data_IF_482681670589
#
_entry.id   IF_482681670589
#
_cell.length_a   1.000
_cell.length_b   1.000
_cell.length_c   1.000
_cell.angle_alpha   90.00
_cell.angle_beta   90.00
_cell.angle_gamma   90.00
#
_symmetry.space_group_name_H-M   'P 1'
#
loop_
_entity.id
_entity.type
_entity.pdbx_description
1 polymer ?
#
# COMPACT_ATOMS: atom_id res chain seq x y z
N UNK A 1 52.17 -45.06 1.88
CA UNK A 1 51.88 -45.76 3.25
C UNK A 1 50.03 -46.14 3.05
N UNK A 2 49.47 -47.40 2.79
CA UNK A 2 48.03 -47.11 2.30
C UNK A 2 47.25 -47.15 3.82
N UNK A 3 46.26 -46.58 3.38
CA UNK A 3 45.38 -46.99 4.24
C UNK A 3 43.52 -46.65 3.53
N UNK A 4 43.27 -47.69 3.22
CA UNK A 4 41.84 -47.95 2.85
C UNK A 4 40.53 -47.96 3.76
N UNK A 5 39.69 -47.37 3.29
CA UNK A 5 37.99 -47.83 3.54
C UNK A 5 37.13 -47.25 4.61
N UNK A 6 35.99 -47.38 4.19
CA UNK A 6 35.05 -48.13 4.34
C UNK A 6 34.02 -47.78 3.69
N UNK A 7 33.24 -47.84 2.31
CA UNK A 7 31.54 -47.57 1.95
C UNK A 7 30.48 -48.58 3.24
N UNK A 8 29.62 -47.81 3.97
CA UNK A 8 28.29 -48.37 4.43
C UNK A 8 27.00 -48.42 3.82
N UNK A 9 26.93 -49.28 2.88
CA UNK A 9 25.43 -49.39 1.72
C UNK A 9 24.05 -49.54 2.92
N UNK A 10 23.50 -48.68 2.63
CA UNK A 10 22.22 -48.99 2.70
C UNK A 10 21.23 -50.14 2.42
N UNK A 11 20.08 -50.64 3.47
CA UNK A 11 19.86 -51.66 2.80
C UNK A 11 18.53 -51.20 2.10
N UNK A 12 17.47 -51.29 1.38
CA UNK A 12 16.73 -51.01 0.51
C UNK A 12 15.27 -51.79 1.36
N UNK A 13 13.80 -51.34 0.57
CA UNK A 13 12.95 -52.14 1.50
C UNK A 13 12.35 -53.02 0.75
N UNK A 14 11.70 -54.37 1.77
CA UNK A 14 11.25 -55.46 1.17
C UNK A 14 9.74 -55.17 0.65
N UNK A 15 9.55 -55.91 -0.60
CA UNK A 15 7.80 -55.36 -0.81
C UNK A 15 6.91 -56.61 -0.13
N UNK A 16 6.23 -56.28 1.08
CA UNK A 16 4.84 -57.63 1.65
C UNK A 16 3.58 -57.57 0.80
N UNK A 17 3.32 -58.70 0.09
CA UNK A 17 2.13 -58.97 0.00
C UNK A 17 0.94 -59.24 0.64
N UNK A 18 -0.19 -59.00 0.60
CA UNK A 18 -1.03 -59.88 1.03
C UNK A 18 -2.96 -59.08 0.13
N UNK A 19 -2.73 -60.55 -0.36
CA UNK A 19 -4.23 -59.90 -0.84
C UNK A 19 -5.30 -60.57 -0.32
N UNK A 20 -6.61 -60.33 -0.84
CA UNK A 20 -7.49 -61.03 -0.51
C UNK A 20 -8.23 -61.31 0.71
N UNK A 21 -9.86 -60.26 0.67
CA UNK A 21 -11.10 -61.09 1.13
C UNK A 21 -12.35 -60.40 0.42
N UNK A 22 -12.21 -61.07 -0.77
CA UNK A 22 -14.08 -61.09 -1.41
C UNK A 22 -14.81 -61.96 -0.63
N UNK A 23 -16.12 -61.44 -0.11
CA UNK A 23 -17.35 -62.51 -0.12
C UNK A 23 -18.18 -62.05 0.40
N UNK A 24 -19.40 -61.72 -0.49
CA UNK A 24 -20.85 -62.60 -0.46
C UNK A 24 -21.25 -62.34 1.24
N UNK A 25 -22.46 -61.72 1.06
CA UNK A 25 -23.97 -62.34 1.52
C UNK A 25 -24.94 -61.37 0.45
N UNK A 26 -25.84 -62.51 -0.26
CA UNK A 26 -26.63 -61.97 -1.12
C UNK A 26 -28.24 -62.98 -0.32
N UNK A 27 -29.34 -62.13 -0.62
CA UNK A 27 -30.62 -62.33 0.08
C UNK A 27 -30.93 -62.68 0.91
N UNK A 28 -31.84 -61.40 1.50
CA UNK A 28 -33.61 -62.18 1.87
C UNK A 28 -34.72 -61.08 1.19
N UNK A 29 -35.36 -61.89 0.17
CA UNK A 29 -37.01 -61.36 -0.13
C UNK A 29 -38.12 -61.70 0.68
N UNK A 30 -38.37 -61.36 1.07
CA UNK A 30 -39.89 -61.66 1.72
C UNK A 30 -40.71 -60.29 1.44
N UNK A 31 -42.07 -60.72 0.69
CA UNK A 31 -43.01 -59.85 0.41
C UNK A 31 -44.30 -60.07 1.42
N UNK A 32 -44.88 -58.67 2.12
CA UNK A 32 -45.88 -58.74 2.67
C UNK A 32 -46.85 -58.03 1.55
N UNK A 33 -48.19 -58.36 1.65
CA UNK A 33 -48.89 -57.70 0.96
C UNK A 33 -49.92 -56.81 1.30
N UNK A 34 -50.22 -56.14 1.25
CA UNK A 34 -51.78 -55.37 1.42
C UNK A 34 -52.51 -54.92 2.92
N UNK A 35 -52.73 -53.95 2.90
CA UNK A 35 -53.95 -53.06 3.34
C UNK A 35 -54.00 -51.60 2.75
N UNK A 36 -54.84 -51.70 1.23
CA UNK A 36 -54.85 -50.35 0.99
C UNK A 36 -56.24 -49.63 2.42
N UNK A 37 -55.25 -48.94 2.66
CA UNK A 37 -56.62 -47.80 3.91
C UNK A 37 -56.49 -46.14 3.10
N UNK A 38 -57.22 -46.04 2.69
CA UNK A 38 -57.38 -44.30 1.53
C UNK A 38 -57.56 -43.34 3.06
N UNK A 39 -56.44 -42.95 3.87
CA UNK A 39 -56.82 -41.71 4.59
C UNK A 39 -56.83 -40.49 3.95
N UNK A 40 -57.17 -39.43 4.02
CA UNK A 40 -57.92 -38.08 3.34
C UNK A 40 -56.20 -37.20 3.54
N UNK A 41 -56.18 -36.71 2.62
CA UNK A 41 -54.92 -36.07 2.69
C UNK A 41 -54.60 -34.92 3.31
N UNK A 42 -54.27 -34.82 5.09
CA UNK A 42 -54.14 -33.89 6.10
C UNK A 42 -53.26 -32.56 4.73
N UNK A 43 -53.86 -31.72 4.61
CA UNK A 43 -53.51 -30.28 4.54
C UNK A 43 -52.69 -29.81 5.20
N UNK A 44 -50.82 -29.70 5.30
CA UNK A 44 -50.01 -29.77 5.99
C UNK A 44 -50.05 -28.39 5.45
N UNK A 45 -50.91 -27.44 6.48
CA UNK A 45 -51.17 -25.75 6.69
C UNK A 45 -48.91 -25.50 6.48
N UNK A 46 -48.46 -25.23 5.78
CA UNK A 46 -47.69 -24.17 5.85
C UNK A 46 -47.16 -22.96 6.38
N UNK A 47 -46.97 -23.30 7.61
CA UNK A 47 -46.69 -22.48 8.60
C UNK A 47 -45.34 -21.03 7.68
N UNK A 48 -45.56 -19.96 7.88
CA UNK A 48 -45.42 -18.52 6.67
C UNK A 48 -43.79 -19.21 7.49
N UNK A 49 -42.81 -19.74 6.62
CA UNK A 49 -41.54 -19.52 6.52
C UNK A 49 -41.42 -17.77 7.25
N UNK A 50 -41.24 -17.90 8.16
CA UNK A 50 -40.30 -16.71 8.80
C UNK A 50 -38.96 -16.22 8.44
N UNK A 51 -39.15 -15.74 6.94
CA UNK A 51 -37.63 -15.49 6.53
C UNK A 51 -37.27 -14.36 7.59
N UNK A 52 -36.07 -15.12 8.42
CA UNK A 52 -35.31 -14.08 9.10
C UNK A 52 -34.59 -13.25 8.49
N UNK A 53 -35.01 -12.36 7.81
CA UNK A 53 -34.51 -10.85 7.74
C UNK A 53 -33.88 -10.41 8.79
N UNK A 54 -32.36 -11.20 8.70
CA UNK A 54 -31.05 -10.67 9.52
C UNK A 54 -30.79 -9.76 9.15
N UNK A 55 -31.45 -8.57 10.02
CA UNK A 55 -30.98 -7.48 9.61
C UNK A 55 -29.32 -6.66 10.13
N UNK A 56 -28.83 -6.93 8.63
CA UNK A 56 -27.55 -6.98 8.92
C UNK A 56 -26.85 -5.48 9.02
N UNK A 57 -27.06 -5.36 10.22
CA UNK A 57 -26.30 -3.64 10.23
C UNK A 57 -25.58 -3.16 9.76
N UNK A 58 -25.35 -3.31 8.54
CA UNK A 58 -23.49 -2.94 8.11
C UNK A 58 -23.37 -1.37 8.53
N UNK A 59 -22.80 -1.58 9.74
CA UNK A 59 -22.05 -0.63 10.52
C UNK A 59 -20.63 0.04 9.88
N UNK A 60 -20.83 0.89 8.64
CA UNK A 60 -19.76 1.19 7.90
C UNK A 60 -18.93 2.20 9.00
N UNK A 61 -18.61 2.13 9.34
CA UNK A 61 -17.64 3.04 10.43
C UNK A 61 -16.35 3.03 9.37
N UNK A 62 -16.54 3.98 9.29
CA UNK A 62 -15.40 5.02 8.54
C UNK A 62 -14.12 5.39 9.45
N UNK A 63 -13.26 4.69 9.80
CA UNK A 63 -12.40 4.58 10.37
C UNK A 63 -11.14 5.52 9.69
N UNK A 64 -10.55 6.76 10.12
CA UNK A 64 -9.38 7.52 9.90
C UNK A 64 -8.04 6.71 10.12
N UNK A 65 -7.57 6.50 9.37
CA UNK A 65 -5.53 5.35 9.47
C UNK A 65 -4.93 6.64 9.28
N UNK A 66 -4.34 6.89 10.51
CA UNK A 66 -3.18 7.60 10.51
C UNK A 66 -1.42 6.64 10.59
N UNK A 67 -0.95 6.93 9.85
CA UNK A 67 0.53 6.76 10.18
C UNK A 67 1.74 7.70 10.62
N UNK A 68 2.31 7.46 11.42
CA UNK A 68 2.65 8.04 12.42
C UNK A 68 4.20 7.81 12.55
N UNK A 69 5.64 8.67 12.36
CA UNK A 69 6.84 8.39 12.58
C UNK A 69 6.84 9.53 13.44
N UNK A 70 7.94 8.40 14.75
CA UNK A 70 8.09 8.88 16.31
C UNK A 70 9.22 9.01 16.13
N UNK A 71 10.41 10.32 16.18
CA UNK A 71 11.80 10.08 16.38
C UNK A 71 12.05 11.01 17.58
N UNK A 72 13.39 10.26 18.47
CA UNK A 72 13.75 11.68 19.18
C UNK A 72 14.73 12.51 18.62
N UNK A 73 15.28 13.57 19.41
CA UNK A 73 15.92 14.86 19.30
C UNK A 73 17.31 14.56 18.27
N UNK A 74 17.47 13.78 17.97
CA UNK A 74 19.22 13.06 16.95
C UNK A 74 18.07 12.37 15.93
N UNK A 75 16.57 12.84 15.51
CA UNK A 75 16.13 11.68 14.21
C UNK A 75 16.14 10.30 14.34
N UNK A 76 16.37 9.52 15.31
CA UNK A 76 16.30 8.32 15.52
C UNK A 76 15.00 7.80 15.69
N UNK A 77 14.09 6.21 15.00
CA UNK A 77 13.01 6.49 15.35
C UNK A 77 13.06 5.83 16.99
N UNK A 78 11.61 6.17 17.56
CA UNK A 78 11.35 6.03 18.91
C UNK A 78 10.00 4.50 18.36
N UNK A 79 10.24 3.14 18.89
CA UNK A 79 10.02 2.20 18.39
C UNK A 79 8.82 1.34 19.70
N UNK A 80 9.25 2.02 20.68
CA UNK A 80 8.48 1.36 22.19
C UNK A 80 7.52 1.99 22.29
N UNK A 81 6.99 3.16 22.29
CA UNK A 81 5.58 3.42 22.73
C UNK A 81 4.67 2.78 22.45
N UNK A 82 4.03 2.66 23.61
CA UNK A 82 2.42 2.18 23.16
C UNK A 82 1.25 3.44 23.22
N UNK A 83 -0.03 2.49 23.03
CA UNK A 83 -1.15 3.79 23.03
C UNK A 83 -1.57 4.65 23.78
N UNK A 84 -1.01 4.50 24.86
CA UNK A 84 -1.49 5.48 26.13
C UNK A 84 -0.65 6.72 26.32
N UNK A 85 0.85 6.52 25.53
CA UNK A 85 1.54 7.43 25.36
C UNK A 85 1.06 8.47 24.33
N UNK A 86 -0.25 8.15 23.33
CA UNK A 86 -0.62 9.09 22.34
C UNK A 86 -2.00 9.63 22.94
N UNK A 87 -2.06 10.65 22.35
CA UNK A 87 -3.47 11.42 22.20
C UNK A 87 -3.64 12.11 20.62
N UNK A 88 -4.58 11.63 20.19
CA UNK A 88 -5.50 12.13 18.97
C UNK A 88 -6.70 13.37 18.72
N UNK A 89 -6.25 14.20 18.34
CA UNK A 89 -7.31 15.17 17.95
C UNK A 89 -7.16 15.26 16.51
N UNK A 90 -8.87 15.57 16.19
CA UNK A 90 -9.43 16.35 15.09
C UNK A 90 -9.99 17.48 15.14
N UNK A 91 -9.81 18.73 14.77
CA UNK A 91 -10.10 20.12 14.72
C UNK A 91 -10.59 20.48 16.19
N UNK A 92 -9.05 20.05 16.87
CA UNK A 92 -9.29 20.33 18.27
C UNK A 92 -9.90 19.06 19.25
N UNK A 93 -10.72 18.75 18.80
CA UNK A 93 -11.41 17.47 19.58
C UNK A 93 -10.55 16.59 19.74
N UNK A 94 -10.58 16.28 20.90
CA UNK A 94 -10.00 14.40 21.35
C UNK A 94 -10.75 13.46 20.96
N UNK A 95 -9.99 12.67 19.90
CA UNK A 95 -10.30 11.23 19.56
C UNK A 95 -9.62 10.00 20.04
N UNK A 96 -11.00 9.12 20.76
CA UNK A 96 -10.64 7.73 20.84
C UNK A 96 -9.68 6.76 19.84
N UNK A 97 -8.98 6.65 20.52
CA UNK A 97 -8.00 5.47 19.28
C UNK A 97 -8.61 4.38 19.69
N UNK A 98 -8.89 3.68 18.23
CA UNK A 98 -9.63 1.89 18.28
C UNK A 98 -8.64 1.24 17.81
N UNK A 99 -7.59 1.36 17.06
CA UNK A 99 -6.97 0.75 16.61
C UNK A 99 -5.17 1.41 16.65
N UNK A 100 -4.22 0.64 17.20
CA UNK A 100 -3.13 1.01 17.62
C UNK A 100 -1.92 -0.23 17.14
N UNK A 101 -1.38 -0.06 16.35
CA UNK A 101 -0.28 -1.56 15.57
C UNK A 101 0.75 -0.87 15.39
N UNK A 102 2.34 -1.31 15.47
CA UNK A 102 3.23 -1.33 14.80
C UNK A 102 3.84 -2.40 14.25
N UNK A 103 3.51 -2.63 13.10
CA UNK A 103 3.82 -3.83 12.45
C UNK A 103 4.22 -3.36 10.69
N UNK A 104 5.14 -4.40 10.76
CA UNK A 104 5.86 -4.40 9.35
C UNK A 104 4.95 -4.88 8.46
N UNK A 105 3.77 -3.90 8.00
CA UNK A 105 3.23 -4.56 6.66
C UNK A 105 3.52 -4.06 5.17
N UNK A 106 2.72 -4.96 3.83
CA UNK A 106 2.96 -4.69 2.88
C UNK A 106 2.82 -3.74 2.45
N UNK A 107 3.01 -3.00 1.09
CA UNK A 107 3.63 -1.06 0.98
C UNK A 107 2.93 -1.15 -0.73
N UNK A 108 2.39 -0.55 -1.05
CA UNK A 108 2.06 -0.22 -2.32
C UNK A 108 3.43 0.73 -2.84
N UNK A 109 4.07 0.71 -3.28
CA UNK A 109 4.89 1.63 -3.70
C UNK A 109 5.60 2.48 -5.19
N UNK A 110 5.70 3.93 -5.20
CA UNK A 110 5.73 4.41 -6.06
C UNK A 110 7.03 5.39 -6.05
N UNK A 111 7.90 4.86 -7.33
CA UNK A 111 9.33 5.36 -7.29
C UNK A 111 9.09 6.33 -8.52
N UNK A 112 9.36 7.75 -8.22
CA UNK A 112 9.01 8.81 -9.07
C UNK A 112 10.69 9.30 -9.60
N UNK A 113 10.97 9.31 -10.64
CA UNK A 113 12.39 9.50 -10.99
C UNK A 113 12.68 10.69 -12.17
N UNK A 114 13.19 11.57 -11.73
CA UNK A 114 13.68 12.95 -12.51
C UNK A 114 14.39 12.44 -13.93
N UNK A 115 14.07 12.61 -14.89
CA UNK A 115 14.82 12.02 -16.20
C UNK A 115 15.30 13.23 -17.18
N UNK A 116 15.25 14.68 -15.94
CA UNK A 116 15.34 15.83 -16.81
C UNK A 116 17.14 15.71 -16.95
N UNK A 117 17.88 16.80 -18.04
CA UNK A 117 19.01 16.72 -18.62
C UNK A 117 20.03 17.52 -17.36
N UNK A 118 19.78 17.73 -16.25
CA UNK A 118 20.34 18.09 -15.02
C UNK A 118 21.02 16.45 -13.97
N UNK A 119 19.53 15.62 -14.58
CA UNK A 119 20.29 14.24 -13.43
C UNK A 119 20.85 13.28 -14.77
N UNK A 120 21.42 14.06 -15.92
CA UNK A 120 22.38 12.74 -16.41
C UNK A 120 23.53 11.69 -15.86
N UNK A 121 24.32 12.84 -15.01
CA UNK A 121 24.89 12.33 -14.48
C UNK A 121 25.09 11.64 -12.95
N UNK A 122 24.00 11.95 -12.34
CA UNK A 122 23.02 11.52 -11.17
C UNK A 122 22.35 10.51 -11.41
N UNK A 123 21.88 10.08 -12.38
CA UNK A 123 21.09 8.65 -12.48
C UNK A 123 21.38 7.60 -12.35
N UNK A 124 22.79 6.84 -12.44
CA UNK A 124 23.57 5.51 -11.94
C UNK A 124 23.30 5.73 -10.64
N UNK A 125 23.98 6.69 -9.39
CA UNK A 125 23.60 6.41 -8.19
C UNK A 125 21.92 6.28 -8.08
N UNK A 126 21.12 7.09 -8.60
CA UNK A 126 19.69 6.90 -8.01
C UNK A 126 18.84 5.62 -8.34
N UNK A 127 19.71 5.11 -9.77
CA UNK A 127 18.93 3.94 -9.97
C UNK A 127 19.35 3.07 -9.41
N UNK A 128 20.91 3.06 -8.91
CA UNK A 128 21.01 2.07 -7.56
C UNK A 128 20.89 2.19 -6.39
N UNK A 129 20.38 3.45 -5.60
CA UNK A 129 19.63 3.39 -4.57
C UNK A 129 17.99 2.76 -4.55
N UNK A 130 17.42 3.09 -6.07
CA UNK A 130 15.86 2.83 -5.95
C UNK A 130 15.85 1.30 -5.91
N UNK A 131 16.90 0.99 -6.56
CA UNK A 131 17.59 -0.88 -6.62
C UNK A 131 17.61 -1.44 -5.13
N UNK A 132 18.35 -0.51 -4.63
CA UNK A 132 18.94 -1.21 -2.98
C UNK A 132 17.46 -1.31 -2.32
N UNK A 133 16.38 0.28 -2.67
CA UNK A 133 15.47 -0.08 -1.81
C UNK A 133 14.13 -0.89 -2.04
N UNK A 134 14.27 -1.76 -3.13
CA UNK A 134 13.03 -2.54 -3.84
C UNK A 134 14.13 -4.18 -3.20
N UNK A 135 15.18 -4.20 -3.05
CA UNK A 135 16.12 -5.20 -2.37
C UNK A 135 15.65 -5.58 -0.81
N UNK A 136 15.71 -4.50 -0.32
CA UNK A 136 15.37 -4.25 1.15
C UNK A 136 14.25 -4.11 1.54
N UNK A 137 13.19 -4.39 0.87
CA UNK A 137 11.98 -4.27 0.90
C UNK A 137 10.93 -5.70 1.31
N UNK A 138 9.59 -5.58 1.72
CA UNK A 138 8.76 -7.23 2.11
C UNK A 138 8.51 -7.54 0.43
N UNK A 139 8.86 -9.08 0.84
CA UNK A 139 8.56 -9.71 -0.52
C UNK A 139 7.06 -9.32 -1.11
N UNK A 140 6.67 -8.76 -0.33
CA UNK A 140 4.94 -8.82 -0.43
C UNK A 140 4.35 -7.18 -0.85
N UNK A 141 5.55 -6.62 -1.19
CA UNK A 141 5.16 -4.80 -1.53
C UNK A 141 5.14 -5.35 -2.85
N UNK A 142 4.67 -4.25 -3.81
CA UNK A 142 4.38 -3.88 -4.86
C UNK A 142 4.80 -2.66 -5.64
N UNK A 143 5.36 -2.63 -6.32
CA UNK A 143 6.54 -1.22 -6.83
C UNK A 143 5.84 -0.92 -8.37
N UNK A 144 5.77 0.52 -8.68
CA UNK A 144 5.73 1.04 -9.88
C UNK A 144 6.60 2.09 -10.27
N UNK A 145 7.17 2.39 -11.35
CA UNK A 145 7.97 3.21 -11.65
C UNK A 145 7.34 4.34 -12.47
N UNK A 146 7.38 5.72 -11.96
CA UNK A 146 7.25 6.94 -13.30
C UNK A 146 8.24 7.35 -13.36
N UNK A 147 8.91 7.91 -14.88
CA UNK A 147 9.86 8.48 -15.03
C UNK A 147 9.25 9.83 -15.73
N UNK A 148 10.39 11.02 -15.55
CA UNK A 148 9.44 12.36 -15.78
C UNK A 148 10.61 12.95 -16.20
N UNK A 149 10.23 14.26 -17.03
CA UNK A 149 11.37 15.45 -18.03
C UNK A 149 10.11 16.57 -18.30
N UNK A 150 9.82 16.31 -19.38
CA UNK A 150 9.20 17.37 -19.29
C UNK A 150 7.57 17.01 -19.77
N UNK A 151 7.31 15.55 -19.50
CA UNK A 151 5.92 14.71 -19.10
C UNK A 151 6.80 13.70 -18.37
N UNK A 152 5.44 12.98 -17.60
CA UNK A 152 5.68 11.37 -17.35
C UNK A 152 5.06 10.56 -17.72
N UNK A 153 5.89 9.21 -17.33
CA UNK A 153 5.70 8.14 -18.18
C UNK A 153 5.62 6.95 -17.42
N UNK A 154 4.74 6.45 -17.45
CA UNK A 154 4.91 4.74 -16.64
C UNK A 154 5.57 3.90 -17.42
N UNK A 155 6.57 3.52 -16.51
CA UNK A 155 7.21 2.87 -17.36
C UNK A 155 7.32 1.01 -16.62
N UNK A 156 7.17 0.79 -15.53
CA UNK A 156 6.21 0.07 -14.72
C UNK A 156 5.42 -0.19 -14.14
N UNK A 157 4.25 -0.64 -14.55
CA UNK A 157 3.08 -0.84 -13.87
C UNK A 157 3.62 -1.57 -12.47
N UNK A 158 2.70 -1.93 -11.27
CA UNK A 158 3.00 -2.57 -10.01
C UNK A 158 2.92 -4.16 -10.50
N UNK A 159 4.52 -3.93 -9.67
CA UNK A 159 5.41 -5.92 -9.80
C UNK A 159 6.19 -6.06 -8.52
N UNK A 160 6.30 -6.49 -8.23
CA UNK A 160 7.34 -7.31 -7.19
C UNK A 160 8.37 -7.80 -7.72
N UNK A 161 8.58 -8.26 -9.56
CA UNK A 161 9.40 -8.57 -10.23
C UNK A 161 10.80 -7.54 -10.52
N UNK A 162 11.84 -7.58 -9.48
CA UNK A 162 13.15 -6.78 -9.69
C UNK A 162 13.72 -6.73 -11.17
N UNK A 163 14.17 -7.84 -11.94
CA UNK A 163 14.59 -7.44 -13.40
C UNK A 163 13.70 -6.50 -14.33
N UNK A 164 11.98 -6.66 -14.05
CA UNK A 164 11.10 -5.52 -14.73
C UNK A 164 11.23 -4.18 -14.37
N UNK A 165 11.49 -4.02 -12.86
CA UNK A 165 12.22 -2.71 -11.97
C UNK A 165 13.45 -2.43 -12.44
N UNK A 166 14.54 -2.98 -12.56
CA UNK A 166 15.79 -2.74 -13.71
C UNK A 166 15.59 -2.27 -15.05
N UNK A 167 14.65 -2.64 -15.50
CA UNK A 167 14.70 -2.24 -16.98
C UNK A 167 13.83 -1.13 -17.28
N UNK A 168 13.07 -0.78 -16.26
CA UNK A 168 12.09 0.37 -16.24
C UNK A 168 12.82 1.90 -15.77
N UNK A 169 13.79 1.58 -14.88
CA UNK A 169 15.11 2.21 -14.18
C UNK A 169 15.95 2.19 -15.15
N UNK A 170 16.35 1.72 -16.26
CA UNK A 170 17.65 1.69 -16.76
C UNK A 170 17.02 2.33 -18.43
N UNK A 171 15.73 2.64 -18.73
CA UNK A 171 15.09 2.70 -19.75
C UNK A 171 15.25 4.63 -20.08
N UNK A 172 16.27 5.44 -19.70
CA UNK A 172 16.23 6.89 -19.46
C UNK A 172 17.55 7.37 -20.60
N UNK A 173 16.50 8.42 -21.29
CA UNK A 173 17.56 9.37 -21.96
C UNK A 173 17.13 10.73 -21.41
N UNK A 174 18.06 11.10 -20.04
CA UNK A 174 18.07 12.27 -19.44
C UNK A 174 18.11 13.66 -20.23
N UNK A 175 16.76 13.95 -20.47
CA UNK A 175 16.71 15.10 -21.12
C UNK A 175 15.22 16.26 -20.81
N UNK A 176 15.60 17.34 -21.80
CA UNK A 176 13.61 17.69 -21.17
C UNK A 176 14.25 18.63 -19.58
N UNK A 177 13.06 18.79 -19.78
CA UNK A 177 12.94 20.04 -18.38
C UNK A 177 12.29 19.24 -17.03
N UNK A 178 11.81 19.67 -16.00
CA UNK A 178 11.28 18.74 -15.12
C UNK A 178 10.23 18.70 -14.48
N UNK A 179 8.75 17.83 -14.69
CA UNK A 179 7.41 18.44 -14.96
C UNK A 179 6.86 17.72 -13.47
N UNK A 180 7.49 17.56 -12.13
CA UNK A 180 7.36 16.82 -10.91
C UNK A 180 5.76 16.77 -10.71
N UNK A 181 5.55 18.09 -10.52
CA UNK A 181 4.18 18.18 -10.06
C UNK A 181 2.97 17.25 -10.76
N UNK A 182 3.11 17.33 -12.32
CA UNK A 182 2.11 16.35 -13.05
C UNK A 182 2.86 15.01 -12.91
N UNK A 183 3.98 14.50 -12.43
CA UNK A 183 4.54 13.19 -12.32
C UNK A 183 3.83 12.94 -10.74
N UNK A 184 3.83 13.96 -10.12
CA UNK A 184 3.07 13.14 -8.64
C UNK A 184 1.44 13.60 -8.64
N UNK A 185 0.82 13.86 -9.66
CA UNK A 185 -0.55 13.67 -9.72
C UNK A 185 -1.09 12.34 -11.10
N UNK A 186 -0.09 12.17 -11.69
CA UNK A 186 -0.40 10.66 -12.20
C UNK A 186 0.23 9.64 -11.55
N UNK A 187 0.46 9.95 -10.79
CA UNK A 187 1.27 8.93 -9.45
C UNK A 187 0.59 8.22 -8.42
N UNK A 188 -0.34 9.86 -7.94
CA UNK A 188 -1.30 9.23 -6.91
C UNK A 188 -2.76 9.11 -7.46
N UNK A 189 -2.90 9.45 -8.92
CA UNK A 189 -4.38 8.79 -9.81
C UNK A 189 -3.82 7.46 -9.79
N UNK A 190 -2.58 6.65 -10.40
CA UNK A 190 -2.29 5.38 -10.78
C UNK A 190 -2.09 5.02 -9.71
N UNK A 191 -1.65 5.27 -7.90
CA UNK A 191 -1.75 4.72 -6.64
C UNK A 191 -3.15 4.18 -6.53
N UNK A 192 -4.55 5.27 -6.93
CA UNK A 192 -6.00 5.26 -6.47
C UNK A 192 -6.62 4.37 -7.09
N UNK A 193 -5.83 3.91 -8.54
CA UNK A 193 -6.85 2.78 -9.31
C UNK A 193 -6.31 1.33 -9.14
N UNK A 194 -5.24 1.21 -8.76
CA UNK A 194 -4.13 0.02 -9.29
C UNK A 194 -3.82 -0.62 -7.55
N UNK A 195 -3.57 0.29 -6.34
CA UNK A 195 -2.43 -0.16 -5.38
C UNK A 195 -3.89 -0.60 -5.03
N UNK A 196 -3.40 -2.36 -4.65
CA UNK A 196 -4.22 -3.57 -3.91
C UNK A 196 -3.85 -3.14 -2.64
N UNK A 197 -2.35 -2.78 -1.73
CA UNK A 197 -2.73 -2.48 -0.36
C UNK A 197 -3.12 -1.41 0.41
N UNK A 198 -3.34 -1.12 1.65
CA UNK A 198 -3.81 -0.33 2.45
C UNK A 198 -2.75 1.12 2.47
N UNK A 199 -1.17 0.44 3.07
CA UNK A 199 -0.56 1.35 2.76
C UNK A 199 0.47 1.96 1.59
N UNK A 200 0.22 3.05 0.88
CA UNK A 200 0.42 3.56 0.07
C UNK A 200 1.24 4.60 -0.06
N UNK A 201 2.82 4.36 -0.53
CA UNK A 201 3.72 5.52 -0.67
C UNK A 201 4.39 6.03 -1.95
N UNK A 202 4.79 7.27 -1.96
CA UNK A 202 5.68 7.40 -3.26
C UNK A 202 6.52 8.04 -2.84
N UNK A 203 7.69 8.15 -3.49
CA UNK A 203 9.15 7.97 -3.35
C UNK A 203 9.80 9.03 -4.59
N UNK A 204 9.77 10.28 -4.29
CA UNK A 204 10.03 11.20 -5.94
C UNK A 204 11.45 11.72 -5.60
N UNK A 205 12.07 11.47 -6.50
CA UNK A 205 13.79 12.13 -6.45
C UNK A 205 14.01 12.82 -7.84
N UNK A 206 14.52 14.00 -7.66
CA UNK A 206 14.93 15.18 -8.85
C UNK A 206 15.83 16.05 -7.94
N UNK A 207 16.63 16.84 -9.26
CA UNK A 207 17.50 17.65 -8.90
C UNK A 207 17.41 19.18 -9.12
N UNK A 208 16.04 19.19 -9.99
CA UNK A 208 15.62 20.75 -10.16
C UNK A 208 14.34 21.09 -9.53
N UNK A 209 14.17 22.44 -9.83
CA UNK A 209 12.68 23.31 -10.01
C UNK A 209 11.32 22.48 -11.00
N UNK A 210 10.89 22.55 -10.24
CA UNK A 210 10.02 22.41 -11.03
C UNK A 210 9.53 23.35 -12.41
N UNK A 211 9.66 23.48 -13.40
CA UNK A 211 9.78 24.21 -14.71
C UNK A 211 8.86 23.67 -16.02
N UNK A 212 8.34 22.08 -16.11
CA UNK A 212 7.29 22.07 -17.38
C UNK A 212 5.62 21.39 -16.91
N UNK A 213 5.47 21.43 -15.74
CA UNK A 213 4.16 20.79 -14.95
C UNK A 213 3.08 22.04 -15.51
N UNK A 214 1.89 21.19 -16.08
CA UNK A 214 0.78 21.88 -16.13
C UNK A 214 -0.12 22.35 -14.56
N UNK A 215 0.32 22.03 -13.64
CA UNK A 215 -0.33 22.03 -12.85
C UNK A 215 0.48 23.05 -11.68
N UNK A 216 0.07 23.92 -11.04
CA UNK A 216 0.93 24.45 -9.99
C UNK A 216 1.14 23.75 -8.80
N UNK A 217 2.10 24.39 -7.73
CA UNK A 217 2.56 23.34 -6.52
C UNK A 217 1.37 23.34 -5.89
N UNK A 218 0.73 24.51 -6.21
CA UNK A 218 -0.90 24.37 -4.63
C UNK A 218 -1.93 23.22 -4.98
N UNK A 219 -2.12 23.20 -6.26
CA UNK A 219 -2.93 22.55 -6.69
C UNK A 219 -2.34 21.08 -6.56
N UNK A 220 -0.98 20.43 -6.75
CA UNK A 220 -0.45 19.46 -6.35
C UNK A 220 -0.59 19.13 -5.29
N UNK A 221 -0.04 19.90 -3.90
CA UNK A 221 -0.16 19.85 -2.59
C UNK A 221 -2.02 19.64 -1.94
N UNK A 222 -3.24 20.00 -3.14
CA UNK A 222 -4.22 19.72 -2.67
C UNK A 222 -4.40 18.12 -3.11
N UNK A 223 -4.03 18.21 -4.11
CA UNK A 223 -4.05 16.69 -4.49
C UNK A 223 -3.52 15.63 -3.55
N UNK A 224 -1.95 15.79 -3.23
CA UNK A 224 -1.51 15.09 -1.99
C UNK A 224 -2.20 14.84 -0.54
N UNK A 225 -2.87 16.00 -0.25
CA UNK A 225 -3.76 16.34 0.58
C UNK A 225 -4.98 15.35 0.59
N UNK A 226 -5.71 15.27 -0.42
CA UNK A 226 -7.02 14.59 -0.63
C UNK A 226 -6.45 12.85 -0.58
N UNK A 227 -5.18 12.71 -1.31
CA UNK A 227 -4.79 11.19 -1.23
C UNK A 227 -4.62 10.99 0.04
N UNK A 228 -4.26 9.33 0.07
CA UNK A 228 -4.32 8.44 1.45
C UNK A 228 -2.76 7.94 1.27
N UNK A 229 -1.47 8.91 0.28
CA UNK A 229 -0.67 8.58 -0.10
C UNK A 229 0.71 9.49 0.55
N UNK A 230 1.68 8.82 1.53
CA UNK A 230 2.81 9.19 2.04
C UNK A 230 3.80 9.53 0.92
N UNK A 231 4.12 10.66 0.76
CA UNK A 231 5.23 10.83 0.29
C UNK A 231 6.69 11.07 0.64
N UNK A 232 7.61 10.64 0.28
CA UNK A 232 9.21 10.78 0.81
C UNK A 232 9.41 11.48 -0.68
N UNK A 233 10.00 12.77 -0.26
CA UNK A 233 11.04 13.43 -1.45
C UNK A 233 12.16 13.43 -1.30
N UNK A 234 13.37 12.84 -2.79
CA UNK A 234 14.94 13.20 -2.50
C UNK A 234 15.22 14.56 -3.53
N UNK A 235 16.18 14.95 -2.37
CA UNK A 235 16.25 16.84 -3.35
C UNK A 235 17.62 16.81 -3.72
N UNK A 236 18.14 15.61 -4.97
CA UNK A 236 19.68 16.76 -5.14
C UNK A 236 20.01 17.61 -5.49
N UNK A 237 19.84 18.61 -4.63
CA UNK A 237 20.28 20.01 -5.04
C UNK A 237 21.39 20.27 -4.82
N UNK A 238 22.15 21.07 -6.41
CA UNK A 238 23.49 21.73 -6.13
C UNK A 238 23.20 22.76 -5.00
N UNK A 239 24.15 23.53 -4.18
CA UNK A 239 24.11 24.54 -3.17
C UNK A 239 24.45 25.89 -4.48
N UNK A 240 24.85 25.78 -5.31
CA UNK A 240 25.63 26.41 -6.67
C UNK A 240 24.58 27.39 -6.95
N UNK A 241 23.05 26.60 -7.20
CA UNK A 241 22.21 27.29 -8.41
C UNK A 241 21.22 28.32 -7.64
N UNK A 242 21.17 28.80 -6.44
CA UNK A 242 21.07 30.12 -5.97
C UNK A 242 19.47 29.78 -5.20
N UNK A 243 18.42 30.66 -5.97
CA UNK A 243 16.96 30.65 -6.47
C UNK A 243 16.26 29.78 -6.49
N UNK A 244 16.69 28.80 -7.70
CA UNK A 244 16.01 27.90 -8.04
C UNK A 244 16.52 26.85 -7.39
N UNK A 245 17.60 26.42 -6.52
CA UNK A 245 17.80 25.02 -5.63
C UNK A 245 16.66 25.60 -4.24
N UNK A 246 16.22 27.07 -3.65
CA UNK A 246 15.54 27.32 -2.85
C UNK A 246 13.68 26.90 -3.09
N UNK A 247 13.69 27.63 -4.17
CA UNK A 247 11.99 27.02 -4.51
C UNK A 247 12.14 25.58 -4.89
N UNK A 248 12.72 24.58 -5.44
CA UNK A 248 12.86 23.38 -5.43
C UNK A 248 12.58 22.80 -4.20
N UNK A 249 13.47 23.10 -3.15
CA UNK A 249 13.51 22.25 -1.63
C UNK A 249 12.30 22.89 -1.16
N UNK A 250 11.98 24.36 -1.07
CA UNK A 250 10.52 24.65 -0.56
C UNK A 250 9.30 23.35 -0.81
N UNK A 251 8.93 23.45 -2.87
CA UNK A 251 8.33 22.45 -3.03
C UNK A 251 8.31 20.98 -2.57
N UNK A 252 9.83 20.16 -2.60
CA UNK A 252 9.61 19.37 -2.16
C UNK A 252 9.28 18.81 -0.54
N UNK A 253 9.34 19.96 0.13
CA UNK A 253 9.05 20.09 1.72
C UNK A 253 7.37 20.62 1.82
N UNK A 254 7.07 21.19 0.95
CA UNK A 254 5.59 21.41 1.00
C UNK A 254 5.14 19.95 0.36
N UNK A 255 5.13 19.55 -0.58
CA UNK A 255 4.77 18.28 -0.89
C UNK A 255 4.91 17.32 0.12
N UNK A 256 5.76 17.08 0.44
CA UNK A 256 6.36 15.67 1.69
C UNK A 256 5.62 16.33 3.11
N UNK A 257 5.54 17.58 3.56
CA UNK A 257 4.47 17.79 4.71
C UNK A 257 3.13 17.41 4.69
N UNK A 258 2.60 17.86 3.13
CA UNK A 258 1.26 17.44 3.14
C UNK A 258 0.78 15.86 3.35
N UNK A 259 1.82 15.30 3.16
CA UNK A 259 1.30 14.34 3.14
C UNK A 259 1.85 13.11 4.82
N UNK A 260 2.37 13.64 5.26
CA UNK A 260 3.24 13.24 6.75
C UNK A 260 4.78 12.41 6.14
N UNK A 261 4.92 12.46 4.96
CA UNK A 261 6.27 12.05 4.44
C UNK A 261 7.11 12.74 5.21
N UNK A 262 8.18 12.57 4.34
CA UNK A 262 9.46 12.97 4.68
C UNK A 262 10.53 13.68 3.56
N UNK A 263 11.28 14.86 3.62
CA UNK A 263 12.19 15.22 2.79
C UNK A 263 13.55 14.99 3.09
N UNK A 264 14.54 14.77 1.96
CA UNK A 264 15.99 14.25 2.40
C UNK A 264 16.70 15.37 1.42
N UNK A 265 17.92 15.27 1.57
CA UNK A 265 18.52 16.44 0.51
C UNK A 265 20.16 15.95 0.94
N UNK A 266 20.42 14.79 0.67
CA UNK A 266 22.01 14.77 0.19
C UNK A 266 22.90 15.36 -0.19
N UNK A 267 23.93 15.44 0.34
CA UNK A 267 25.07 16.16 -0.22
C UNK A 267 25.55 15.80 -1.19
N UNK A 268 25.95 14.77 -1.56
CA UNK A 268 26.68 14.01 -2.26
C UNK A 268 26.03 12.70 -3.00
N UNK A 269 25.68 12.76 -4.48
CA UNK A 269 24.98 11.39 -5.12
C UNK A 269 25.46 10.28 -4.45
N UNK A 270 26.43 10.18 -3.51
CA UNK A 270 26.50 8.71 -3.10
C UNK A 270 25.90 8.15 -2.01
N UNK A 271 25.21 9.33 -1.67
CA UNK A 271 24.08 9.57 0.00
C UNK A 271 23.19 9.09 -0.33
N UNK A 272 22.35 9.07 -1.53
CA UNK A 272 21.21 8.59 -2.21
C UNK A 272 20.92 6.83 -1.70
N UNK A 273 22.37 6.04 -1.58
CA UNK A 273 21.74 4.74 -0.97
C UNK A 273 21.59 5.04 0.85
N UNK A 274 22.42 5.55 1.51
CA UNK A 274 22.44 5.77 2.80
C UNK A 274 20.57 6.17 3.09
N UNK A 275 19.92 7.12 1.95
CA UNK A 275 18.74 7.74 1.79
C UNK A 275 17.49 7.20 1.57
N UNK A 276 17.78 5.96 0.89
CA UNK A 276 17.15 4.81 0.29
C UNK A 276 16.50 3.89 1.59
N UNK A 277 17.89 3.56 2.60
CA UNK A 277 17.71 2.96 3.60
C UNK A 277 17.12 3.56 4.65
N UNK A 278 17.46 4.79 4.87
CA UNK A 278 16.37 5.63 5.97
C UNK A 278 15.05 5.73 5.89
N UNK A 279 14.42 5.52 4.23
CA UNK A 279 13.40 5.66 4.19
C UNK A 279 12.66 4.21 4.31
N UNK A 280 13.33 3.26 3.64
CA UNK A 280 13.23 1.81 3.97
C UNK A 280 12.58 1.93 5.40
N UNK A 281 13.73 2.22 6.14
CA UNK A 281 13.89 2.01 8.08
C UNK A 281 12.23 3.21 8.17
N UNK A 282 12.06 4.06 7.79
CA UNK A 282 11.32 5.02 8.55
C UNK A 282 9.73 4.96 8.13
N UNK A 283 9.49 3.73 6.58
CA UNK A 283 7.97 3.43 6.43
C UNK A 283 8.08 2.18 7.02
N UNK A 284 8.94 0.88 7.31
CA UNK A 284 8.77 -0.02 8.33
C UNK A 284 8.28 0.41 9.65
N UNK A 285 8.53 1.41 10.36
CA UNK A 285 8.92 2.05 11.72
C UNK A 285 7.81 2.84 12.28
N UNK A 286 6.76 2.95 11.16
CA UNK A 286 5.34 3.56 11.94
C UNK A 286 4.66 3.13 12.51
N UNK A 287 3.71 4.14 13.61
CA UNK A 287 2.68 3.62 14.32
C UNK A 287 1.47 4.04 13.08
N UNK A 288 0.89 3.03 12.80
CA UNK A 288 -0.92 3.16 12.49
C UNK A 288 -1.52 3.11 13.80
N UNK A 289 -2.34 4.30 13.46
CA UNK A 289 -3.15 4.49 14.85
C UNK A 289 -4.50 4.61 13.99
N UNK A 290 -5.35 4.41 14.42
CA UNK A 290 -6.86 4.43 13.96
C UNK A 290 -7.84 5.03 14.73
N UNK A 291 -8.94 5.89 14.13
CA UNK A 291 -9.64 6.16 14.96
C UNK A 291 -10.82 6.33 14.13
N UNK A 292 -12.39 6.33 14.77
CA UNK A 292 -13.59 6.56 14.71
C UNK A 292 -14.12 8.08 14.25
N UNK A 293 -14.15 9.15 13.63
CA UNK A 293 -14.36 11.02 13.78
C UNK A 293 -15.50 10.28 14.76
N UNK A 294 -15.71 11.77 15.46
CA UNK A 294 -16.76 12.25 16.59
C UNK A 294 -17.39 12.94 15.65
N UNK A 295 -17.22 13.49 14.36
CA UNK A 295 -17.58 14.36 13.78
C UNK A 295 -18.07 12.91 12.22
N UNK A 296 -19.33 12.99 12.47
CA UNK A 296 -20.02 12.32 11.37
C UNK A 296 -20.12 12.59 9.90
N UNK A 297 -20.07 14.14 9.81
CA UNK A 297 -20.38 15.35 8.87
C UNK A 297 -19.36 14.45 7.65
N UNK A 298 -20.22 13.98 6.37
CA UNK A 298 -19.84 13.56 5.07
C UNK A 298 -20.16 15.18 3.97
N UNK A 299 -18.91 15.80 4.70
CA UNK A 299 -19.13 17.09 3.81
C UNK A 299 -18.09 17.74 2.82
N UNK A 300 -17.00 16.45 2.61
CA UNK A 300 -16.05 17.09 1.87
C UNK A 300 -14.85 18.30 2.57
N UNK A 301 -15.31 18.35 4.07
CA UNK A 301 -14.75 19.61 4.66
C UNK A 301 -12.91 18.98 5.07
N UNK A 302 -12.20 19.82 5.02
CA UNK A 302 -10.84 19.20 5.80
C UNK A 302 -11.10 19.36 7.11
N UNK A 303 -10.30 18.50 7.31
CA UNK A 303 -9.87 18.04 9.17
C UNK A 303 -9.07 18.06 9.71
N UNK A 304 -8.64 18.80 10.32
CA UNK A 304 -7.51 18.96 11.15
C UNK A 304 -7.25 17.78 11.78
N UNK A 305 -6.03 17.38 11.83
CA UNK A 305 -5.20 16.21 12.41
C UNK A 305 -3.84 16.44 13.27
N UNK A 306 -4.27 16.49 14.58
CA UNK A 306 -2.47 16.12 15.84
C UNK A 306 -2.58 15.21 16.09
N UNK A 307 -1.46 14.89 16.54
CA UNK A 307 -1.14 13.66 17.14
C UNK A 307 0.08 14.44 18.28
N UNK A 308 -0.32 14.00 19.45
CA UNK A 308 0.24 14.18 20.55
C UNK A 308 0.95 13.05 21.29
N UNK A 309 2.55 12.74 21.77
CA UNK A 309 2.91 12.03 22.46
C UNK A 309 3.14 12.90 24.02
N UNK A 310 2.73 12.47 24.71
CA UNK A 310 2.22 12.64 26.32
C UNK A 310 3.47 12.12 27.65
N UNK A 311 3.58 11.22 27.47
CA UNK A 311 4.40 10.72 28.57
C UNK A 311 5.97 9.88 28.10
N UNK A 312 6.45 11.12 28.19
CA UNK A 312 7.66 10.32 27.70
C UNK A 312 8.77 10.91 29.11
N UNK A 313 9.57 9.95 29.48
CA UNK A 313 10.78 9.98 30.12
C UNK A 313 11.78 10.45 29.02
N UNK A 314 11.72 9.75 27.86
CA UNK A 314 12.86 10.38 26.94
C UNK A 314 12.94 11.95 26.92
N UNK A 315 12.30 13.21 27.23
CA UNK A 315 12.06 14.49 26.71
C UNK A 315 11.48 14.66 25.37
N UNK A 316 11.74 15.67 25.10
CA UNK A 316 10.92 15.99 23.41
C UNK A 316 10.84 14.93 22.32
N UNK A 317 10.01 14.62 21.92
CA UNK A 317 9.78 13.67 20.46
C UNK A 317 8.96 14.82 19.78
N UNK A 318 9.84 14.48 18.12
CA UNK A 318 9.08 14.53 16.99
C UNK A 318 7.69 14.07 16.51
N UNK A 319 7.01 14.47 16.41
CA UNK A 319 5.40 13.63 15.78
C UNK A 319 5.46 14.18 14.17
N UNK A 320 5.50 13.02 13.06
CA UNK A 320 5.13 13.21 11.76
C UNK A 320 3.94 12.70 11.28
N UNK A 321 3.66 12.79 11.03
CA UNK A 321 2.03 12.25 10.16
C UNK A 321 1.45 13.30 9.63
N UNK A 322 0.62 12.93 8.27
CA UNK A 322 -0.36 13.89 7.60
C UNK A 322 -1.26 15.11 8.89
N UNK A 323 -1.05 16.14 8.14
CA UNK A 323 -1.78 17.42 9.22
C UNK A 323 -3.13 17.23 9.25
N UNK A 324 -4.32 16.11 8.32
CA UNK A 324 -5.57 16.27 8.53
C UNK A 324 -5.81 15.30 7.13
N UNK A 325 -6.86 15.31 6.84
CA UNK A 325 -7.74 14.99 5.50
C UNK A 325 -8.97 15.72 5.46
N UNK A 326 -9.54 15.20 3.58
CA UNK A 326 -10.54 15.92 3.62
C UNK A 326 -11.91 14.62 3.94
N UNK A 327 -13.14 15.37 4.29
CA UNK A 327 -14.17 14.15 4.94
C UNK A 327 -14.38 13.81 3.83
N UNK A 328 -15.07 12.27 3.49
CA UNK A 328 -15.84 12.20 2.73
C UNK A 328 -16.83 12.90 2.30
N UNK A 329 -17.35 13.47 0.58
CA UNK A 329 -18.78 13.62 0.39
C UNK A 329 -19.38 13.14 0.15
N UNK A 330 -21.08 13.14 0.65
CA UNK A 330 -22.42 12.19 0.24
C UNK A 330 -22.17 12.20 -1.13
N UNK A 331 -21.96 12.92 -2.05
CA UNK A 331 -21.71 13.50 -3.34
C UNK A 331 -21.31 12.34 -4.16
N UNK A 332 -20.17 11.70 -3.73
CA UNK A 332 -19.06 11.03 -4.20
C UNK A 332 -19.51 9.85 -4.41
N UNK A 333 -20.16 9.11 -3.36
CA UNK A 333 -20.96 7.50 -3.28
C UNK A 333 -21.43 7.28 -4.70
N UNK A 334 -22.00 8.14 -5.59
CA UNK A 334 -23.05 7.47 -6.66
C UNK A 334 -22.03 7.08 -7.86
N UNK A 335 -20.88 6.83 -7.68
CA UNK A 335 -20.30 5.70 -9.07
C UNK A 335 -19.64 5.10 -8.68
N UNK A 336 -19.86 4.06 -7.87
CA UNK A 336 -18.64 3.15 -7.38
C UNK A 336 -19.76 1.59 -7.35
N UNK A 337 -20.94 1.70 -7.78
CA UNK A 337 -22.03 0.49 -7.76
C UNK A 337 -20.99 -0.06 -9.77
N UNK A 338 -20.39 -0.65 -9.80
CA UNK A 338 -19.72 -1.20 -11.07
C UNK A 338 -20.15 -2.51 -10.98
N UNK A 339 -21.32 -3.21 -11.27
CA UNK A 339 -22.02 -4.31 -11.42
C UNK A 339 -20.73 -5.52 -11.89
N UNK A 340 -20.99 -6.47 -11.26
CA UNK A 340 -19.55 -7.62 -11.76
C UNK A 340 -19.55 -7.89 -13.23
N UNK A 341 -19.04 -7.91 -14.11
CA UNK A 341 -18.85 -8.12 -15.51
C UNK A 341 -19.80 -9.72 -15.30
N UNK A 342 -20.93 -9.83 -16.17
CA UNK A 342 -21.39 -10.76 -16.57
C UNK A 342 -20.93 -11.77 -17.05
N UNK A 343 -20.70 -13.13 -16.85
CA UNK A 343 -19.77 -13.97 -17.43
C UNK A 343 -20.17 -14.60 -18.86
N UNK A 344 -20.00 -13.69 -19.37
CA UNK A 344 -20.43 -14.79 -21.52
C UNK A 344 -20.68 -15.81 -21.08
N UNK A 345 -21.58 -16.60 -21.43
CA UNK A 345 -21.87 -18.02 -22.02
C UNK A 345 -22.00 -18.22 -23.00
N UNK A 346 -20.75 -18.11 -23.82
CA UNK A 346 -20.71 -18.07 -25.42
C UNK A 346 -19.78 -19.34 -26.03
N UNK A 347 -20.72 -20.67 -25.47
CA UNK A 347 -19.60 -21.66 -26.63
C UNK A 347 -21.06 -22.75 -26.38
N UNK A 348 -21.37 -22.65 -27.53
CA UNK A 348 -22.35 -23.55 -28.07
C UNK A 348 -23.04 -22.67 -29.14
N UNK A 349 -22.44 -22.61 -30.35
CA UNK A 349 -23.02 -23.04 -31.61
C UNK A 349 -21.93 -22.92 -32.61
N UNK A 350 -21.53 -24.47 -32.92
CA UNK A 350 -20.46 -24.27 -34.25
C UNK A 350 -20.77 -26.04 -34.44
N UNK A 351 -21.25 -26.61 -34.45
CA UNK A 351 -21.70 -28.08 -35.52
C UNK A 351 -21.00 -27.48 -37.16
N UNK A 352 -20.27 -28.25 -37.27
CA UNK A 352 -19.97 -29.45 -38.30
C UNK A 352 -18.85 -29.28 -38.33
#
# INVERSE_FOLDING_TARGET
MLRRSKTSELPGPRPGCFASRLLIVLAAVSLFFAANVAAPPLALAQAPSQTDDEFRLRVETDLVVLHATITDKNSRPVADLKQDDFKVFENGAEQKIKIFKREDVPVSVGIVVDNSGSMRDKRKGVNAAALKFVQSSNERDEVFIVNFSDEAYLDADFTDSIPLLEEALEKIDARGGTALYDAVDMSLEHMKERATLDKKVLIAITDGEDNASRISLEQAVQLVERSNVMIYTVGLLSWQNGRSDRRAKRSLQEISKASGGAVFFPENPDDVLAVASDIANDIRNQYVIAYTPTNLKKDGSFRKVEIKVINTRRGKLNVRARAGYYAKDSNETGDQEKTPPKSSSALEAAGL
#
